data_IF_928163984890
#
_entry.id   IF_928163984890
#
_cell.length_a   1.000
_cell.length_b   1.000
_cell.length_c   1.000
_cell.angle_alpha   90.00
_cell.angle_beta   90.00
_cell.angle_gamma   90.00
#
_symmetry.space_group_name_H-M   'P 1'
#
loop_
_entity.id
_entity.type
_entity.pdbx_description
1 polymer ?
#
# COMPACT_ATOMS: atom_id res chain seq x y z
N UNK A 1 2.33 -10.46 -4.04
CA UNK A 1 3.48 -10.46 -4.03
C UNK A 1 3.58 -10.16 -2.09
N UNK A 2 4.35 -10.67 -1.48
CA UNK A 2 4.96 -10.78 -0.07
C UNK A 2 6.50 -10.43 -0.30
N UNK A 3 6.40 -9.35 -0.03
CA UNK A 3 8.17 -8.96 0.72
C UNK A 3 8.41 -9.37 1.98
N UNK A 4 9.94 -9.18 2.02
CA UNK A 4 10.41 -9.23 3.64
C UNK A 4 11.84 -8.73 3.86
N UNK A 5 12.22 -7.89 4.64
CA UNK A 5 13.49 -8.23 5.16
C UNK A 5 13.92 -8.87 6.79
N UNK A 6 15.30 -9.69 6.43
CA UNK A 6 15.88 -10.28 7.34
C UNK A 6 16.69 -9.27 8.41
N UNK A 7 16.78 -9.64 9.76
CA UNK A 7 17.42 -8.46 10.54
C UNK A 7 17.90 -9.53 11.73
N UNK A 8 19.53 -9.10 11.99
CA UNK A 8 19.98 -9.78 13.89
C UNK A 8 19.94 -9.31 14.35
N UNK A 9 19.58 -9.83 15.40
CA UNK A 9 19.91 -9.24 16.91
C UNK A 9 21.14 -7.92 16.71
N UNK A 10 21.03 -7.12 17.35
CA UNK A 10 21.98 -5.92 17.41
C UNK A 10 22.75 -4.85 16.35
N UNK A 11 22.45 -5.87 14.94
CA UNK A 11 23.19 -5.73 13.64
C UNK A 11 22.42 -4.57 13.24
N UNK A 12 20.69 -4.42 13.28
CA UNK A 12 19.83 -4.09 12.07
C UNK A 12 19.65 -5.11 11.32
N UNK A 13 19.37 -4.32 9.82
CA UNK A 13 19.34 -5.23 8.86
C UNK A 13 20.52 -6.08 8.06
N UNK A 14 20.25 -7.76 7.71
CA UNK A 14 21.48 -8.18 7.05
C UNK A 14 21.49 -7.68 5.58
N UNK A 15 20.74 -6.94 4.81
CA UNK A 15 20.82 -6.53 3.74
C UNK A 15 20.02 -7.25 2.62
N UNK A 16 19.65 -8.35 3.38
CA UNK A 16 18.44 -9.67 2.27
C UNK A 16 17.30 -9.28 2.39
N UNK A 17 16.48 -9.43 1.45
CA UNK A 17 15.08 -8.97 0.99
C UNK A 17 14.91 -10.57 0.63
N UNK A 18 13.90 -11.25 1.01
CA UNK A 18 12.88 -12.06 0.15
C UNK A 18 11.80 -11.95 -0.42
N UNK A 19 11.54 -12.71 -1.46
CA UNK A 19 10.15 -12.37 -2.00
C UNK A 19 9.58 -13.66 -2.31
N UNK A 20 8.44 -13.37 -1.98
CA UNK A 20 7.28 -14.55 -2.10
C UNK A 20 6.00 -14.64 -2.70
N UNK A 21 6.47 -15.12 -4.08
CA UNK A 21 4.44 -15.04 -5.12
C UNK A 21 3.97 -16.02 -4.20
N UNK A 22 2.70 -15.36 -3.65
CA UNK A 22 1.61 -16.21 -3.05
C UNK A 22 0.68 -16.45 -3.93
N UNK A 23 0.47 -17.86 -4.59
CA UNK A 23 -0.25 -18.70 -5.26
C UNK A 23 -1.57 -18.89 -4.43
N UNK A 24 -1.58 -18.22 -3.09
CA UNK A 24 -3.08 -18.72 -2.12
C UNK A 24 -2.75 -17.44 -1.76
N UNK A 25 -3.74 -17.49 -1.01
CA UNK A 25 -4.83 -15.65 -0.19
C UNK A 25 -3.19 -15.78 1.12
N UNK A 26 -2.84 -14.86 1.51
CA UNK A 26 -1.78 -14.57 2.60
C UNK A 26 -2.25 -14.95 4.08
N UNK A 27 -3.28 -15.38 4.41
CA UNK A 27 -3.72 -16.03 5.47
C UNK A 27 -3.56 -17.87 5.61
N UNK A 28 -2.96 -18.42 4.54
CA UNK A 28 -2.96 -19.36 4.32
C UNK A 28 -2.09 -19.92 5.07
N UNK A 29 -2.46 -21.32 5.89
CA UNK A 29 -1.61 -21.60 6.66
C UNK A 29 0.29 -22.22 6.69
N UNK A 30 0.19 -22.18 5.19
CA UNK A 30 1.47 -22.55 4.77
C UNK A 30 2.27 -21.60 4.63
N UNK A 31 2.50 -20.26 4.51
CA UNK A 31 2.40 -18.97 4.05
C UNK A 31 4.17 -18.83 5.38
N UNK A 32 3.84 -18.71 6.92
CA UNK A 32 4.41 -18.62 7.81
C UNK A 32 6.04 -19.55 7.71
N UNK A 33 5.78 -20.87 7.44
CA UNK A 33 6.62 -21.83 6.88
C UNK A 33 7.66 -21.93 6.02
N UNK A 34 6.60 -20.88 4.87
CA UNK A 34 7.62 -20.50 3.73
C UNK A 34 8.77 -19.72 3.95
N UNK A 35 7.87 -18.53 4.79
CA UNK A 35 8.96 -17.34 5.03
C UNK A 35 10.22 -18.35 5.84
N UNK A 36 9.47 -18.93 6.70
CA UNK A 36 11.00 -19.17 7.74
C UNK A 36 11.51 -20.17 7.09
N UNK A 37 11.04 -20.77 5.93
CA UNK A 37 12.25 -22.24 5.17
C UNK A 37 13.21 -21.01 4.19
N UNK A 38 12.76 -19.94 3.98
CA UNK A 38 13.84 -18.93 3.37
C UNK A 38 14.59 -18.32 4.19
N UNK A 39 15.09 -18.71 5.46
CA UNK A 39 16.39 -18.20 6.12
C UNK A 39 17.43 -18.18 5.67
N UNK A 40 18.12 -17.25 5.63
CA UNK A 40 19.46 -17.04 5.00
C UNK A 40 20.98 -18.45 5.94
N UNK A 41 20.96 -18.82 5.23
CA UNK A 41 22.01 -19.65 5.90
C UNK A 41 23.07 -19.74 6.43
N UNK A 42 23.48 -17.82 6.04
CA UNK A 42 24.63 -17.67 6.53
C UNK A 42 24.28 -16.63 7.69
N UNK A 43 22.86 -16.36 7.77
CA UNK A 43 22.91 -15.66 9.22
C UNK A 43 21.08 -16.73 9.82
N UNK A 44 21.68 -17.83 10.64
CA UNK A 44 21.05 -18.58 11.44
C UNK A 44 20.19 -17.81 12.24
N UNK A 45 20.60 -16.93 12.73
CA UNK A 45 19.97 -16.01 13.70
C UNK A 45 18.85 -14.91 13.45
N UNK A 46 19.12 -14.93 12.14
CA UNK A 46 18.58 -13.67 11.74
C UNK A 46 16.87 -13.85 11.92
N UNK A 47 15.64 -12.68 11.56
CA UNK A 47 14.59 -12.96 11.96
C UNK A 47 13.63 -11.62 10.93
N UNK A 48 12.39 -12.43 10.36
CA UNK A 48 11.93 -10.80 9.76
C UNK A 48 11.47 -9.94 10.86
N UNK A 49 11.34 -8.85 10.50
CA UNK A 49 11.25 -7.40 11.20
C UNK A 49 10.15 -6.37 10.02
N UNK A 50 10.54 -6.83 8.82
CA UNK A 50 9.86 -5.76 7.97
C UNK A 50 8.93 -6.75 6.92
N UNK A 51 7.61 -7.10 6.59
CA UNK A 51 7.09 -7.33 5.68
C UNK A 51 6.39 -6.52 4.71
N UNK A 52 6.55 -6.09 3.67
CA UNK A 52 5.30 -5.52 2.43
C UNK A 52 4.73 -6.76 1.56
N UNK A 53 3.79 -6.54 1.84
CA UNK A 53 2.24 -6.91 1.05
C UNK A 53 2.14 -6.16 0.10
N UNK A 54 2.57 -6.39 -1.40
CA UNK A 54 2.03 -5.44 -2.65
C UNK A 54 0.77 -6.31 -3.25
N UNK A 55 -0.28 -6.15 -3.15
CA UNK A 55 -1.71 -6.46 -3.64
C UNK A 55 -2.39 -6.11 -4.96
N UNK A 56 -2.67 -6.77 -5.86
CA UNK A 56 -3.44 -6.80 -7.03
C UNK A 56 -5.05 -6.08 -6.67
N UNK A 57 -5.47 -5.53 -7.26
CA UNK A 57 -6.82 -5.79 -7.03
C UNK A 57 -7.75 -4.62 -8.28
N UNK A 58 -8.86 -4.55 -8.06
CA UNK A 58 -9.78 -4.19 -9.76
C UNK A 58 -10.00 -2.91 -9.35
N UNK A 59 -10.05 -1.55 -10.09
CA UNK A 59 -10.30 -0.82 -10.19
C UNK A 59 -11.90 -0.47 -11.55
N UNK A 60 -12.51 0.50 -11.44
CA UNK A 60 -13.55 0.83 -12.70
C UNK A 60 -12.91 1.55 -13.83
N UNK A 61 -13.02 2.05 -14.56
CA UNK A 61 -12.41 2.92 -15.75
C UNK A 61 -13.89 3.91 -15.90
N UNK A 62 -13.47 4.73 -16.35
CA UNK A 62 -15.00 5.87 -16.87
C UNK A 62 -15.94 5.25 -17.64
N UNK A 63 -15.81 4.20 -18.02
CA UNK A 63 -16.76 3.30 -18.58
C UNK A 63 -17.80 2.62 -17.58
N UNK A 64 -16.67 2.64 -16.66
CA UNK A 64 -17.39 1.36 -15.57
C UNK A 64 -17.25 -0.28 -15.79
N UNK A 65 -16.00 -0.49 -16.68
CA UNK A 65 -15.53 -1.47 -17.09
C UNK A 65 -14.36 -1.66 -16.45
N UNK A 66 -14.40 -2.89 -15.43
CA UNK A 66 -13.28 -3.73 -14.46
C UNK A 66 -12.06 -3.64 -14.98
N UNK A 67 -11.47 -3.27 -14.68
CA UNK A 67 -9.81 -3.37 -14.88
C UNK A 67 -8.98 -4.08 -13.90
N UNK A 68 -7.97 -4.29 -13.72
CA UNK A 68 -6.95 -5.07 -13.15
C UNK A 68 -5.41 -4.70 -13.00
N UNK A 69 -5.31 -4.34 -11.91
CA UNK A 69 -4.00 -3.84 -11.50
C UNK A 69 -3.30 -4.37 -10.51
N UNK A 70 -2.35 -4.37 -10.59
CA UNK A 70 -1.11 -5.38 -10.18
C UNK A 70 -0.36 -5.05 -8.27
N UNK A 71 -0.45 -3.51 -8.63
CA UNK A 71 0.35 -2.90 -7.36
C UNK A 71 -1.00 -1.74 -6.78
N UNK A 72 -2.08 -2.23 -6.69
CA UNK A 72 -3.15 -1.44 -6.57
C UNK A 72 -2.81 -0.54 -4.82
N UNK A 73 -2.52 -1.67 -4.31
CA UNK A 73 -2.53 -1.02 -2.64
C UNK A 73 -1.45 -2.15 -2.21
N UNK A 74 -0.30 -1.45 -1.19
CA UNK A 74 0.96 -1.73 -0.25
C UNK A 74 0.75 -1.84 0.95
N UNK A 75 0.69 -2.91 1.76
CA UNK A 75 0.42 -3.06 3.26
C UNK A 75 2.05 -2.98 3.42
N UNK A 76 2.87 -2.11 4.28
CA UNK A 76 4.18 -2.57 5.12
C UNK A 76 3.99 -2.49 6.79
N UNK A 77 4.91 -3.39 7.17
CA UNK A 77 4.72 -4.06 8.31
C UNK A 77 6.11 -3.76 9.01
N UNK A 78 5.98 -3.27 10.41
CA UNK A 78 7.35 -3.57 11.13
C UNK A 78 7.10 -3.64 12.25
N UNK A 79 7.78 -4.81 12.79
CA UNK A 79 7.76 -5.24 13.95
C UNK A 79 8.77 -4.58 14.91
N UNK A 80 8.82 -4.03 16.35
CA UNK A 80 9.46 -3.30 16.96
C UNK A 80 9.17 -4.56 18.44
N UNK A 81 10.25 -3.89 19.53
CA UNK A 81 10.28 -4.48 20.68
C UNK A 81 9.05 -4.40 21.36
N UNK A 82 8.42 -3.28 21.39
CA UNK A 82 7.18 -2.96 21.97
C UNK A 82 5.93 -2.79 21.22
N UNK A 83 5.61 -3.38 19.88
CA UNK A 83 4.44 -3.28 18.92
C UNK A 83 4.89 -3.30 17.33
N UNK A 84 3.83 -3.35 17.33
CA UNK A 84 4.06 -2.80 15.37
C UNK A 84 3.27 -2.22 14.87
N UNK A 85 4.27 -1.19 13.77
CA UNK A 85 3.62 -0.12 12.81
C UNK A 85 3.13 -1.15 11.60
N UNK A 86 2.51 -0.49 10.95
CA UNK A 86 1.41 -0.48 10.11
C UNK A 86 1.44 0.69 8.60
N UNK A 87 1.35 0.85 7.81
CA UNK A 87 1.48 1.52 6.79
C UNK A 87 0.84 1.39 5.60
N UNK A 88 -0.37 1.64 5.12
CA UNK A 88 -1.05 1.34 3.92
C UNK A 88 -0.20 2.96 3.18
N UNK A 89 -0.07 1.98 1.85
CA UNK A 89 0.35 3.25 0.58
C UNK A 89 -0.63 2.93 -0.85
N UNK A 90 -0.94 3.83 -1.50
CA UNK A 90 -1.48 3.67 -2.55
C UNK A 90 -0.88 4.47 -3.67
N UNK A 91 -1.06 4.44 -4.92
CA UNK A 91 -0.02 3.92 -5.98
C UNK A 91 -0.82 4.44 -7.26
N UNK A 92 -2.12 4.81 -7.65
CA UNK A 92 -2.54 5.05 -8.24
C UNK A 92 -3.67 6.26 -8.23
N UNK A 93 -3.22 7.00 -9.48
CA UNK A 93 -4.57 8.20 -9.21
C UNK A 93 -6.01 8.17 -9.16
N UNK A 94 -6.92 6.73 -9.52
CA UNK A 94 -8.17 6.59 -9.61
C UNK A 94 -8.56 6.72 -8.22
N UNK A 95 -7.61 7.54 -7.34
CA UNK A 95 -8.17 7.66 -6.05
C UNK A 95 -8.28 8.95 -5.82
N UNK A 96 -7.66 9.98 -6.80
CA UNK A 96 -8.32 11.47 -6.66
C UNK A 96 -9.27 11.88 -7.88
N UNK A 97 -9.36 13.10 -7.72
CA UNK A 97 -10.10 13.78 -8.88
C UNK A 97 -9.43 14.26 -9.90
N UNK A 98 -8.17 14.38 -9.95
CA UNK A 98 -7.23 14.70 -10.96
C UNK A 98 -6.20 13.60 -11.49
N UNK A 99 -5.93 13.02 -12.37
CA UNK A 99 -4.60 11.88 -12.91
C UNK A 99 -3.25 12.86 -12.46
N UNK A 100 -2.84 11.84 -12.66
CA UNK A 100 -1.23 12.20 -13.23
C UNK A 100 -1.03 13.31 -13.77
N UNK A 101 -1.65 13.35 -14.96
CA UNK A 101 -1.14 15.00 -15.79
C UNK A 101 -1.86 16.06 -15.06
N UNK A 102 -2.88 15.99 -14.11
CA UNK A 102 -3.57 17.37 -13.64
C UNK A 102 -4.93 17.21 -14.38
N UNK A 103 -5.23 16.76 -15.13
CA UNK A 103 -6.55 16.27 -15.55
C UNK A 103 -7.53 15.87 -14.89
N UNK A 104 -8.82 16.56 -14.78
CA UNK A 104 -9.97 16.51 -14.11
C UNK A 104 -10.59 14.61 -14.71
N UNK A 105 -10.85 13.85 -13.83
CA UNK A 105 -11.64 12.49 -13.98
C UNK A 105 -12.73 12.26 -12.93
N UNK A 106 -13.74 13.08 -13.07
CA UNK A 106 -14.53 12.45 -11.97
C UNK A 106 -15.54 11.42 -12.21
N UNK A 107 -15.29 10.29 -13.19
CA UNK A 107 -16.30 9.15 -13.15
C UNK A 107 -15.40 8.54 -13.21
N UNK A 108 -13.96 8.45 -13.23
CA UNK A 108 -12.68 7.41 -12.12
C UNK A 108 -13.02 7.29 -10.31
N UNK A 109 -12.73 8.55 -10.31
CA UNK A 109 -13.23 9.11 -8.85
C UNK A 109 -14.16 8.67 -8.05
N UNK A 110 -15.33 8.92 -8.81
CA UNK A 110 -16.80 8.63 -8.32
C UNK A 110 -16.54 7.49 -7.88
N UNK A 111 -16.44 6.35 -8.81
CA UNK A 111 -16.24 4.79 -9.01
C UNK A 111 -15.02 4.22 -8.18
N UNK A 112 -14.31 4.69 -7.79
CA UNK A 112 -13.26 4.12 -7.22
C UNK A 112 -12.89 5.08 -5.45
N UNK A 113 -13.27 6.12 -5.20
CA UNK A 113 -12.53 6.57 -3.67
C UNK A 113 -13.32 6.24 -2.88
N UNK A 114 -14.91 5.60 -2.95
CA UNK A 114 -15.76 5.49 -2.21
C UNK A 114 -15.15 3.89 -1.38
N UNK A 115 -14.49 3.06 -2.99
CA UNK A 115 -14.12 1.50 -2.11
C UNK A 115 -13.01 1.70 -1.76
N UNK A 116 -11.88 2.80 -1.71
CA UNK A 116 -10.75 3.28 -0.48
C UNK A 116 -11.04 3.16 0.60
N UNK A 117 -12.20 4.20 0.67
CA UNK A 117 -13.09 4.52 2.24
C UNK A 117 -13.34 3.37 2.82
N UNK A 118 -14.02 2.62 1.93
CA UNK A 118 -14.17 1.43 2.71
C UNK A 118 -13.54 -0.02 3.35
N UNK A 119 -12.49 0.05 2.04
CA UNK A 119 -11.57 -0.92 2.89
C UNK A 119 -10.38 -0.18 4.15
N UNK A 120 -9.94 1.07 3.79
CA UNK A 120 -9.18 1.62 5.44
C UNK A 120 -10.74 1.30 6.48
N UNK A 121 -12.11 1.80 6.44
CA UNK A 121 -12.56 1.36 7.55
C UNK A 121 -12.56 -0.08 7.97
N UNK A 122 -12.49 -1.07 6.79
CA UNK A 122 -12.18 -2.44 7.26
C UNK A 122 -11.32 -2.69 7.98
N UNK A 123 -9.95 -1.94 7.82
CA UNK A 123 -8.34 -2.56 8.26
C UNK A 123 -8.81 -2.07 9.65
N UNK A 124 -9.45 -0.53 9.53
CA UNK A 124 -9.44 -0.31 11.36
C UNK A 124 -10.33 -0.75 12.38
N UNK A 125 -11.37 -1.62 11.61
CA UNK A 125 -11.72 -2.34 12.56
C UNK A 125 -11.49 -4.03 12.55
N UNK A 126 -10.36 -4.35 11.70
CA UNK A 126 -9.80 -5.62 11.43
C UNK A 126 -8.63 -5.63 12.46
N UNK A 127 -7.95 -4.07 12.59
CA UNK A 127 -6.66 -3.87 13.52
C UNK A 127 -7.05 -3.43 15.27
N UNK A 128 -7.80 -2.96 14.54
CA UNK A 128 -8.35 -2.74 16.13
C UNK A 128 -7.81 -1.10 16.56
N UNK A 129 -7.59 -0.07 15.56
CA UNK A 129 -6.60 1.12 15.75
C UNK A 129 -7.03 1.59 14.82
N UNK A 130 -7.04 2.87 15.18
CA UNK A 130 -7.36 4.22 14.02
C UNK A 130 -6.16 4.33 13.22
N UNK A 131 -6.39 4.29 11.87
CA UNK A 131 -5.71 4.95 11.06
C UNK A 131 -5.09 6.47 11.39
N UNK A 132 -3.73 6.82 11.47
CA UNK A 132 -3.65 7.91 11.02
C UNK A 132 -3.03 8.57 10.02
N UNK A 133 -3.67 9.75 8.89
CA UNK A 133 -2.80 10.25 8.13
C UNK A 133 -1.52 10.31 8.14
N UNK A 134 -1.23 9.53 6.80
CA UNK A 134 0.71 10.46 6.90
C UNK A 134 0.43 11.06 6.21
N UNK A 135 1.74 11.88 6.02
CA UNK A 135 2.53 12.98 5.44
C UNK A 135 1.97 13.58 4.02
N UNK A 136 1.78 14.72 3.92
CA UNK A 136 1.06 14.93 2.52
C UNK A 136 2.71 14.95 1.27
N UNK A 137 2.19 14.15 0.46
CA UNK A 137 2.81 14.11 -0.57
C UNK A 137 2.85 14.79 -1.96
N UNK A 138 3.58 15.16 -3.06
CA UNK A 138 3.26 14.90 -4.33
C UNK A 138 1.74 14.90 -4.92
N UNK A 139 1.58 13.60 -4.60
CA UNK A 139 0.42 12.42 -4.75
C UNK A 139 -0.70 12.73 -4.33
N UNK A 140 -0.60 13.61 -3.04
CA UNK A 140 -2.17 13.79 -1.95
C UNK A 140 -1.92 14.11 -0.83
N UNK A 141 -2.33 14.80 -0.43
CA UNK A 141 -3.22 14.55 0.95
C UNK A 141 -3.48 13.47 1.47
N UNK A 142 -3.12 12.32 2.52
CA UNK A 142 -4.04 11.69 2.67
C UNK A 142 -4.82 11.89 4.31
N UNK A 143 -6.02 11.26 4.02
CA UNK A 143 -7.31 11.70 5.37
C UNK A 143 -7.65 10.36 6.24
N UNK A 144 -8.11 10.29 6.91
CA UNK A 144 -8.39 9.24 7.83
C UNK A 144 -9.30 8.09 6.74
N UNK A 145 -10.05 8.88 5.54
CA UNK A 145 -10.74 8.22 5.07
C UNK A 145 -10.49 7.89 3.33
N UNK A 146 -9.61 8.69 3.16
CA UNK A 146 -9.26 8.54 1.81
C UNK A 146 -7.98 9.74 1.55
N UNK A 147 -8.17 10.31 0.15
CA UNK A 147 -7.45 11.08 -0.22
C UNK A 147 -7.67 12.72 -0.49
N UNK A 148 -7.33 13.51 0.24
CA UNK A 148 -7.78 15.07 -0.12
C UNK A 148 -7.48 15.19 -1.87
N UNK A 149 -8.96 15.84 -2.86
CA UNK A 149 -8.68 16.53 -3.80
C UNK A 149 -8.09 17.81 -3.66
N UNK A 150 -7.03 18.30 -4.45
CA UNK A 150 -6.44 19.63 -3.87
C UNK A 150 -7.51 20.65 -4.96
N UNK A 151 -7.44 22.07 -4.48
CA UNK A 151 -8.51 23.19 -5.24
C UNK A 151 -7.38 22.99 -7.19
N UNK A 152 -8.31 23.30 -7.69
CA UNK A 152 -7.64 23.16 -9.04
C UNK A 152 -7.42 24.49 -9.00
N UNK A 153 -6.30 24.71 -10.51
CA UNK A 153 -5.79 25.82 -10.63
C UNK A 153 -7.20 26.65 -11.01
N UNK A 154 -6.58 28.15 -11.79
CA UNK A 154 -7.91 29.01 -12.70
C UNK A 154 -8.35 28.17 -13.90
N UNK A 155 -7.37 27.71 -14.92
CA UNK A 155 -7.96 26.55 -15.36
C UNK A 155 -8.70 25.30 -15.43
N UNK A 156 -9.30 24.90 -14.10
CA UNK A 156 -9.70 23.86 -13.45
C UNK A 156 -9.42 22.29 -13.41
N UNK A 157 -7.58 22.93 -13.63
CA UNK A 157 -6.86 21.87 -13.74
C UNK A 157 -5.83 21.45 -12.13
N UNK A 158 -5.41 20.12 -11.77
CA UNK A 158 -4.73 20.02 -10.90
C UNK A 158 -3.48 20.03 -11.44
N UNK A 159 -2.73 19.60 -10.25
CA UNK A 159 -0.87 20.09 -10.43
C UNK A 159 -0.68 18.76 -11.10
N UNK A 160 0.21 18.80 -12.10
CA UNK A 160 0.98 17.45 -13.18
C UNK A 160 2.09 17.55 -12.29
N UNK A 161 1.56 16.04 -12.03
CA UNK A 161 2.88 15.36 -11.11
C UNK A 161 4.04 14.01 -11.93
N UNK A 162 3.53 13.83 -13.44
CA UNK A 162 4.34 13.05 -13.76
C UNK A 162 6.06 12.87 -14.01
N UNK A 163 6.61 14.25 -13.56
CA UNK A 163 7.87 14.28 -13.90
C UNK A 163 8.73 13.77 -12.57
N UNK A 164 7.87 13.64 -11.36
CA UNK A 164 7.81 13.72 -10.20
C UNK A 164 7.95 12.16 -9.60
N UNK A 165 7.64 11.16 -10.11
CA UNK A 165 6.83 9.98 -9.96
C UNK A 165 8.10 8.52 -10.38
#
# INVERSE_FOLDING_TARGET
>A
MLEYGWFTRGSGSVGIISRLILSSPIDDPSVPGKVLGSQPSAFPDAQVKRFEVIGSGTWFDAAGKSRREHQLVELSFRLYRAGMSAKITVHHDIWKWFDFTGRPHPEIYNRNAPRLTEALRELNSVLGVELEPGEPTYYGTPMESGIVTPDPDENGMGLDVTDLM
#
